data_IF_978494435032
#
_entry.id   IF_978494435032
#
_cell.length_a   1.000
_cell.length_b   1.000
_cell.length_c   1.000
_cell.angle_alpha   90.00
_cell.angle_beta   90.00
_cell.angle_gamma   90.00
#
_symmetry.space_group_name_H-M   'P 1'
#
loop_
_entity.id
_entity.type
_entity.pdbx_description
1 polymer ?
#
# COMPACT_ATOMS: atom_id res chain seq x y z
N UNK A 1 13.85 -11.20 -18.87
CA UNK A 1 13.57 -12.58 -19.35
C UNK A 1 12.45 -12.84 -20.41
N UNK A 2 13.25 -13.70 -21.33
CA UNK A 2 12.32 -13.87 -22.07
C UNK A 2 11.80 -12.70 -22.98
N UNK A 3 11.85 -11.20 -22.82
CA UNK A 3 11.29 -10.10 -23.31
C UNK A 3 9.41 -10.10 -22.69
N UNK A 4 9.19 -10.98 -22.02
CA UNK A 4 7.65 -10.68 -21.03
C UNK A 4 7.36 -12.26 -21.82
N UNK A 5 7.88 -12.75 -22.55
CA UNK A 5 7.03 -14.11 -23.19
C UNK A 5 7.92 -15.67 -22.73
N UNK A 6 7.50 -15.53 -21.39
CA UNK A 6 7.61 -16.89 -20.47
C UNK A 6 6.55 -17.72 -20.50
N UNK A 7 6.99 -19.37 -20.33
CA UNK A 7 6.05 -20.37 -20.39
C UNK A 7 5.65 -20.11 -19.04
N UNK A 8 4.04 -19.76 -18.86
CA UNK A 8 3.41 -20.01 -17.33
C UNK A 8 4.28 -21.35 -16.33
N UNK A 9 4.42 -22.53 -16.68
CA UNK A 9 4.96 -23.50 -15.81
C UNK A 9 6.40 -23.42 -15.67
N UNK A 10 7.15 -22.26 -16.10
CA UNK A 10 8.33 -21.64 -16.06
C UNK A 10 8.71 -20.31 -15.50
N UNK A 11 7.75 -19.54 -14.49
CA UNK A 11 8.03 -18.33 -14.35
C UNK A 11 9.63 -17.89 -14.02
N UNK A 12 9.78 -16.34 -14.03
CA UNK A 12 11.13 -15.73 -13.43
C UNK A 12 11.25 -16.02 -11.76
N UNK A 13 10.95 -17.06 -11.22
CA UNK A 13 11.04 -17.23 -9.62
C UNK A 13 12.12 -16.86 -9.00
N UNK A 14 13.49 -16.22 -9.59
CA UNK A 14 14.53 -15.62 -8.98
C UNK A 14 14.38 -14.19 -9.15
N UNK A 15 14.04 -13.53 -10.02
CA UNK A 15 13.35 -12.08 -9.94
C UNK A 15 12.43 -11.96 -8.97
N UNK A 16 11.24 -12.94 -9.10
CA UNK A 16 9.84 -12.77 -8.44
C UNK A 16 10.56 -12.77 -6.96
N UNK A 17 11.04 -13.70 -6.66
CA UNK A 17 11.65 -13.78 -4.55
C UNK A 17 12.52 -13.11 -4.43
N UNK A 18 13.47 -12.17 -5.25
CA UNK A 18 13.75 -11.11 -5.40
C UNK A 18 13.24 -9.45 -5.02
N UNK A 19 12.35 -9.48 -5.80
CA UNK A 19 11.41 -8.46 -5.82
C UNK A 19 10.12 -8.36 -4.56
N UNK A 20 10.07 -9.56 -4.20
CA UNK A 20 9.29 -9.86 -3.20
C UNK A 20 10.02 -9.48 -1.78
N UNK A 21 10.99 -9.85 -1.36
CA UNK A 21 12.52 -9.71 -0.35
C UNK A 21 12.70 -7.90 -0.52
N UNK A 22 12.85 -7.54 -1.81
CA UNK A 22 13.00 -6.06 -1.56
C UNK A 22 11.61 -4.98 -1.13
N UNK A 23 10.46 -5.63 -1.54
CA UNK A 23 9.07 -5.53 -1.30
C UNK A 23 9.12 -5.06 0.28
N UNK A 24 9.23 -6.67 0.81
CA UNK A 24 9.72 -6.57 2.31
C UNK A 24 10.03 -5.30 3.06
N UNK A 25 11.10 -4.33 2.62
CA UNK A 25 11.45 -4.09 3.00
C UNK A 25 10.72 -2.28 3.39
N UNK A 26 9.99 -2.24 2.62
CA UNK A 26 8.61 -1.02 2.58
C UNK A 26 7.28 -1.29 2.90
N UNK A 27 6.88 -2.40 2.66
CA UNK A 27 5.21 -2.88 2.99
C UNK A 27 5.18 -2.88 4.11
N UNK A 28 6.47 -3.40 5.42
CA UNK A 28 5.77 -3.27 6.47
C UNK A 28 6.73 -2.35 7.37
N UNK A 29 6.80 -1.42 8.01
CA UNK A 29 7.77 -0.81 9.12
C UNK A 29 9.02 -1.20 9.23
N UNK A 30 10.10 -0.53 9.98
CA UNK A 30 11.31 -0.87 10.63
C UNK A 30 10.55 -1.13 11.94
N UNK A 31 9.51 -0.82 12.04
CA UNK A 31 9.40 -1.35 13.92
C UNK A 31 8.62 -2.46 14.00
N UNK A 32 7.65 -2.70 13.19
CA UNK A 32 7.29 -3.73 12.82
C UNK A 32 7.85 -5.00 12.81
N UNK A 33 9.18 -5.29 12.25
CA UNK A 33 10.65 -5.93 11.91
C UNK A 33 11.29 -5.92 13.75
N UNK A 34 11.40 -4.61 14.41
CA UNK A 34 12.05 -4.64 15.69
C UNK A 34 11.12 -5.20 16.27
N UNK A 35 9.66 -4.91 16.36
CA UNK A 35 9.08 -5.14 17.80
C UNK A 35 8.59 -7.02 16.76
N UNK A 36 9.18 -7.66 16.08
CA UNK A 36 8.96 -8.98 15.63
C UNK A 36 7.46 -9.46 15.70
N UNK A 37 6.39 -8.29 15.03
CA UNK A 37 4.78 -8.48 14.76
C UNK A 37 4.30 -9.58 13.96
N UNK A 38 5.21 -9.84 13.48
CA UNK A 38 5.29 -11.35 12.24
C UNK A 38 5.21 -12.55 13.02
N UNK A 39 5.58 -12.10 14.42
CA UNK A 39 5.14 -13.48 15.33
C UNK A 39 3.61 -13.50 15.33
N UNK A 40 2.98 -12.36 15.67
CA UNK A 40 1.33 -12.31 15.13
C UNK A 40 0.46 -12.91 14.22
N UNK A 41 1.62 -13.29 12.89
CA UNK A 41 1.00 -13.85 11.68
C UNK A 41 1.24 -14.98 11.91
N UNK A 42 2.26 -16.22 12.58
CA UNK A 42 2.49 -17.32 12.91
C UNK A 42 3.81 -17.58 12.67
N UNK A 43 4.49 -16.47 12.61
CA UNK A 43 6.33 -17.29 12.00
C UNK A 43 6.73 -17.56 12.99
N UNK A 44 7.50 -18.13 12.83
CA UNK A 44 8.96 -18.42 13.84
C UNK A 44 10.03 -18.19 14.12
N UNK A 45 10.31 -17.50 12.99
CA UNK A 45 11.64 -16.51 12.75
C UNK A 45 10.72 -15.39 11.56
N UNK A 46 12.41 -14.82 11.50
CA UNK A 46 11.82 -13.41 10.30
C UNK A 46 12.42 -14.11 9.14
N UNK A 47 13.09 -15.10 8.99
CA UNK A 47 12.96 -16.00 7.44
C UNK A 47 12.30 -16.50 7.35
N UNK A 48 11.74 -17.11 7.95
CA UNK A 48 10.30 -18.34 8.11
C UNK A 48 9.30 -17.02 7.16
N UNK A 49 8.89 -16.20 7.91
CA UNK A 49 8.07 -14.94 7.21
C UNK A 49 8.47 -14.24 5.83
N UNK A 50 9.54 -14.02 5.65
CA UNK A 50 9.98 -13.42 5.11
C UNK A 50 9.77 -14.55 3.10
N UNK A 51 9.96 -15.87 3.42
CA UNK A 51 9.85 -17.10 2.98
C UNK A 51 8.15 -17.16 2.41
N UNK A 52 7.38 -17.60 3.58
CA UNK A 52 6.37 -17.71 3.52
C UNK A 52 5.07 -16.75 3.28
N UNK A 53 5.40 -15.47 3.51
CA UNK A 53 4.88 -14.63 3.51
C UNK A 53 4.56 -13.68 2.02
N UNK A 54 6.25 -13.41 2.18
CA UNK A 54 6.63 -12.02 1.29
C UNK A 54 7.26 -13.37 -0.34
N UNK A 55 7.74 -14.49 -0.45
CA UNK A 55 8.26 -15.32 -1.12
C UNK A 55 6.53 -16.14 -1.91
N UNK A 56 6.01 -16.83 -0.97
CA UNK A 56 5.50 -17.56 -1.24
C UNK A 56 3.96 -16.53 -1.63
N UNK A 57 3.38 -16.21 -0.45
CA UNK A 57 1.89 -15.54 -0.36
C UNK A 57 2.15 -14.54 -1.93
N UNK A 58 3.16 -13.46 -2.40
CA UNK A 58 3.59 -12.59 -3.25
C UNK A 58 3.47 -13.52 -4.84
N UNK A 59 4.26 -14.59 -4.61
CA UNK A 59 4.55 -15.13 -5.49
C UNK A 59 3.00 -15.93 -6.50
N UNK A 60 2.38 -16.17 -5.51
CA UNK A 60 1.44 -17.89 -5.85
C UNK A 60 0.35 -16.76 -7.07
N UNK A 61 0.81 -17.38 -8.00
CA UNK A 61 -0.64 -16.77 -8.96
C UNK A 61 0.20 -15.49 -9.85
N UNK A 62 0.80 -14.96 -9.50
CA UNK A 62 1.41 -13.71 -9.85
C UNK A 62 2.12 -13.88 -11.00
N UNK A 63 1.54 -12.90 -11.95
CA UNK A 63 1.96 -12.88 -13.24
C UNK A 63 3.68 -11.47 -13.09
N UNK A 64 4.42 -11.26 -13.64
CA UNK A 64 5.98 -10.45 -13.71
C UNK A 64 4.99 -9.37 -14.41
N UNK A 65 4.62 -9.42 -15.47
CA UNK A 65 4.04 -8.50 -16.64
C UNK A 65 2.77 -7.59 -15.97
N UNK A 66 1.64 -8.34 -14.89
CA UNK A 66 1.15 -7.26 -14.36
C UNK A 66 1.74 -6.85 -13.30
N UNK A 67 2.76 -6.93 -12.66
CA UNK A 67 3.54 -6.17 -11.58
C UNK A 67 4.23 -5.11 -12.41
N UNK A 68 4.85 -5.27 -13.55
CA UNK A 68 5.76 -4.61 -14.02
C UNK A 68 4.43 -3.14 -14.84
N UNK A 69 3.80 -3.56 -15.07
CA UNK A 69 2.54 -2.89 -15.90
C UNK A 69 1.78 -2.07 -14.37
N UNK A 70 1.71 -2.54 -13.12
CA UNK A 70 1.26 -1.72 -11.89
C UNK A 70 2.43 -0.86 -11.67
N UNK A 71 3.36 -1.55 -11.97
CA UNK A 71 4.44 -0.20 -11.01
C UNK A 71 4.64 1.16 -12.41
N UNK A 72 5.00 0.66 -13.38
CA UNK A 72 4.27 1.62 -14.56
C UNK A 72 3.08 2.47 -14.40
N UNK A 73 2.04 2.30 -14.26
CA UNK A 73 0.95 2.78 -14.07
C UNK A 73 0.83 4.06 -12.78
N UNK A 74 2.18 3.13 -11.61
CA UNK A 74 2.04 3.84 -10.16
C UNK A 74 3.05 5.17 -10.04
N UNK A 75 3.85 5.32 -11.68
CA UNK A 75 5.22 5.81 -11.96
C UNK A 75 4.31 6.89 -12.68
N UNK A 76 3.61 6.62 -13.36
CA UNK A 76 3.08 7.86 -14.36
C UNK A 76 1.62 7.99 -14.45
N UNK A 77 0.84 7.44 -13.45
CA UNK A 77 -0.50 8.15 -13.00
C UNK A 77 -0.57 9.57 -12.14
N UNK A 78 -1.65 10.53 -12.54
CA UNK A 78 -1.78 11.79 -12.61
C UNK A 78 -3.04 11.56 -13.05
N UNK A 79 -4.04 12.31 -11.68
CA UNK A 79 -5.25 12.62 -11.71
C UNK A 79 -5.84 13.51 -12.42
N UNK A 80 -4.78 14.37 -12.72
CA UNK A 80 -4.75 15.46 -13.46
C UNK A 80 -5.12 15.41 -14.84
N UNK A 81 -4.20 14.37 -15.30
CA UNK A 81 -4.72 13.54 -16.91
C UNK A 81 -6.37 13.57 -16.97
N UNK A 82 -6.56 13.36 -16.32
CA UNK A 82 -8.30 13.17 -16.41
C UNK A 82 -9.11 14.00 -16.96
N UNK A 83 -9.81 13.77 -18.40
CA UNK A 83 -10.41 15.17 -19.30
C UNK A 83 -11.10 16.14 -18.22
N UNK A 84 -10.81 17.31 -18.69
CA UNK A 84 -11.23 18.50 -18.31
C UNK A 84 -10.00 19.19 -17.23
N UNK A 85 -8.86 18.66 -16.71
CA UNK A 85 -8.51 19.10 -16.24
C UNK A 85 -7.01 19.24 -16.35
N UNK A 86 -6.59 19.13 -17.64
CA UNK A 86 -5.16 19.68 -18.68
C UNK A 86 -4.08 19.38 -17.85
N UNK A 87 -3.82 17.83 -17.29
CA UNK A 87 -2.79 17.60 -16.43
C UNK A 87 -3.42 18.50 -14.92
N UNK A 88 -3.87 19.01 -14.21
CA UNK A 88 -3.57 19.50 -13.40
C UNK A 88 -4.27 19.03 -12.04
N UNK A 89 -3.51 18.50 -11.16
CA UNK A 89 -3.79 17.56 -9.97
C UNK A 89 -3.97 18.42 -9.47
N UNK A 90 -4.28 19.85 -8.80
CA UNK A 90 -4.31 20.50 -7.91
C UNK A 90 -6.15 20.72 -8.54
N UNK A 91 -6.18 21.18 -9.65
CA UNK A 91 -7.72 21.38 -10.05
C UNK A 91 -8.44 19.92 -10.10
N UNK A 92 -7.92 18.64 -10.16
CA UNK A 92 -8.40 17.69 -9.75
C UNK A 92 -8.73 17.41 -8.47
N UNK A 93 -8.02 17.21 -7.33
CA UNK A 93 -8.01 17.51 -5.96
C UNK A 93 -9.03 18.21 -5.74
N UNK A 94 -9.27 19.78 -6.00
CA UNK A 94 -10.41 20.89 -5.34
C UNK A 94 -11.84 20.13 -6.14
N UNK A 95 -11.91 19.60 -7.22
CA UNK A 95 -13.01 18.51 -7.99
C UNK A 95 -13.82 17.83 -7.14
N UNK A 96 -13.10 17.21 -5.91
CA UNK A 96 -13.65 16.66 -5.42
C UNK A 96 -15.03 17.02 -4.28
N UNK A 97 -16.09 16.59 -3.99
CA UNK A 97 -17.51 17.22 -3.19
C UNK A 97 -17.47 16.72 -2.18
N UNK A 98 -17.21 15.37 -2.52
CA UNK A 98 -17.37 13.92 -1.06
C UNK A 98 -16.70 14.41 0.07
N UNK A 99 -17.52 14.45 0.99
CA UNK A 99 -16.83 14.32 2.43
C UNK A 99 -15.50 13.16 2.37
N UNK A 100 -14.47 13.56 2.13
CA UNK A 100 -13.44 12.91 2.52
C UNK A 100 -12.51 12.46 3.57
N UNK A 101 -11.97 11.53 4.29
CA UNK A 101 -11.12 11.05 5.45
C UNK A 101 -9.85 10.42 4.16
N UNK A 102 -8.71 10.91 4.35
CA UNK A 102 -7.17 10.08 4.12
C UNK A 102 -6.94 9.13 5.38
N UNK A 103 -6.20 8.34 5.39
CA UNK A 103 -5.91 7.50 6.32
C UNK A 103 -4.52 6.56 5.84
N UNK A 104 -3.82 7.77 5.90
CA UNK A 104 -1.80 7.31 6.28
C UNK A 104 -2.02 6.48 7.17
N UNK A 105 -0.94 5.78 7.37
CA UNK A 105 -0.87 4.59 8.37
C UNK A 105 1.18 5.85 8.54
N UNK A 106 0.53 5.77 10.20
CA UNK A 106 2.22 6.43 10.56
C UNK A 106 3.41 6.11 10.10
N UNK A 107 3.78 5.10 10.01
CA UNK A 107 4.88 4.01 9.41
C UNK A 107 4.92 3.60 8.28
N UNK A 108 3.43 3.91 7.33
CA UNK A 108 4.10 3.79 5.88
C UNK A 108 5.23 4.93 5.28
N UNK A 109 6.03 3.26 4.59
CA UNK A 109 7.22 3.82 3.52
C UNK A 109 6.96 4.32 2.36
N UNK A 110 5.72 4.04 1.39
CA UNK A 110 5.33 4.24 -0.03
C UNK A 110 4.49 5.24 -0.06
N UNK A 111 3.66 5.63 1.35
CA UNK A 111 2.53 6.80 1.38
C UNK A 111 2.66 7.06 2.61
N UNK A 112 3.39 8.20 2.96
CA UNK A 112 3.74 8.60 4.62
C UNK A 112 2.70 9.47 4.74
N UNK A 113 2.60 9.82 5.69
CA UNK A 113 1.14 10.89 6.22
C UNK A 113 1.45 12.08 5.67
N UNK A 114 3.25 12.78 5.54
CA UNK A 114 2.85 13.91 4.87
C UNK A 114 2.75 14.26 3.53
N UNK A 115 2.67 13.11 2.68
CA UNK A 115 2.37 13.38 1.28
C UNK A 115 1.14 13.51 1.24
N UNK A 116 0.47 12.58 2.04
CA UNK A 116 -1.40 12.43 2.53
C UNK A 116 -1.88 13.72 3.16
N UNK A 117 -1.07 14.41 3.84
CA UNK A 117 -1.39 15.98 4.42
C UNK A 117 -1.28 17.07 2.75
N UNK A 118 -0.31 16.96 2.35
CA UNK A 118 -0.11 17.71 1.21
C UNK A 118 -1.20 17.45 0.20
N UNK A 119 -1.92 16.61 -0.33
CA UNK A 119 -2.97 16.43 -1.26
C UNK A 119 -3.54 16.58 -0.52
N UNK A 120 -4.32 16.41 0.90
CA UNK A 120 -5.68 16.44 1.46
C UNK A 120 -5.90 18.04 1.31
N UNK A 121 -4.92 19.18 1.66
CA UNK A 121 -4.91 20.27 1.80
C UNK A 121 -5.73 21.03 0.40
N UNK A 122 -5.65 20.31 -0.71
CA UNK A 122 -6.29 20.49 -1.82
C UNK A 122 -8.06 20.24 -2.03
N UNK A 123 -8.53 19.33 -0.76
CA UNK A 123 -9.57 18.55 -1.16
C UNK A 123 -10.54 19.56 -0.07
N UNK A 124 -11.62 20.19 -0.87
CA UNK A 124 -12.51 20.93 -0.23
C UNK A 124 -12.88 20.63 1.55
N UNK A 125 -13.45 19.48 1.34
CA UNK A 125 -14.05 18.65 2.77
C UNK A 125 -13.07 17.39 3.08
N UNK A 126 -11.94 17.58 3.04
CA UNK A 126 -10.72 16.89 3.32
C UNK A 126 -10.54 16.76 4.94
N UNK A 127 -10.14 15.44 5.01
CA UNK A 127 -9.53 15.42 6.50
C UNK A 127 -8.38 14.44 6.32
N UNK A 128 -7.38 14.75 7.35
CA UNK A 128 -6.19 13.56 7.10
C UNK A 128 -6.59 12.85 8.35
N UNK A 129 -6.68 11.23 8.71
CA UNK A 129 -6.37 10.90 10.40
C UNK A 129 -5.03 9.63 10.19
N UNK A 130 -4.48 9.81 10.56
CA UNK A 130 -3.26 8.94 10.67
C UNK A 130 -3.70 7.83 11.43
N UNK A 131 -3.35 6.55 10.86
CA UNK A 131 -3.25 5.32 11.45
C UNK A 131 -2.02 5.11 12.68
N UNK A 132 -2.08 5.02 13.97
CA UNK A 132 -1.37 5.05 15.11
C UNK A 132 -1.04 3.67 14.68
N UNK A 133 -0.12 2.82 13.92
CA UNK A 133 0.46 1.54 13.91
C UNK A 133 1.70 1.74 13.71
N UNK A 134 2.78 -0.02 13.56
CA UNK A 134 3.24 -0.13 13.01
C UNK A 134 3.54 -0.94 12.16
N UNK A 135 2.62 -1.42 11.29
CA UNK A 135 2.42 -2.42 10.72
C UNK A 135 2.27 -1.66 8.50
N UNK A 136 2.92 -0.27 9.09
CA UNK A 136 3.48 0.26 7.59
C UNK A 136 2.00 0.16 6.65
N UNK A 137 2.28 0.09 5.53
CA UNK A 137 1.32 0.08 4.40
C UNK A 137 0.39 -1.06 4.30
N UNK A 138 0.44 -2.07 5.35
CA UNK A 138 -0.48 -3.07 5.83
C UNK A 138 -1.25 -2.87 6.99
N UNK A 139 -1.37 -1.71 7.26
CA UNK A 139 -2.52 -1.34 8.75
C UNK A 139 -3.56 -1.49 7.97
N UNK A 140 -4.15 -1.28 6.59
CA UNK A 140 -5.06 -1.50 6.51
C UNK A 140 -5.65 -2.80 6.05
N UNK A 141 -4.91 -3.92 6.09
CA UNK A 141 -4.99 -5.25 5.58
C UNK A 141 -6.23 -5.97 6.65
N UNK A 142 -6.51 -5.21 7.54
CA UNK A 142 -7.17 -5.93 8.50
C UNK A 142 -6.88 -7.42 9.49
N UNK A 143 -5.06 -7.59 9.44
CA UNK A 143 -4.28 -8.59 10.05
C UNK A 143 -4.12 -7.91 11.24
N UNK A 144 -3.94 -6.58 11.76
CA UNK A 144 -3.80 -5.61 13.12
C UNK A 144 -5.46 -5.60 13.83
N UNK A 145 -5.38 -6.20 14.76
CA UNK A 145 -7.29 -5.98 15.46
C UNK A 145 -7.19 -4.22 15.73
N UNK A 146 -5.96 -3.94 16.34
CA UNK A 146 -6.36 -2.47 16.88
C UNK A 146 -6.13 -1.40 15.85
N UNK A 147 -5.51 -1.70 14.52
CA UNK A 147 -5.45 -0.57 13.46
C UNK A 147 -6.64 -0.96 12.99
N UNK A 148 -7.10 -2.42 12.23
CA UNK A 148 -8.72 -2.77 12.13
C UNK A 148 -9.75 -1.47 13.44
N UNK A 149 -9.74 -1.73 14.48
CA UNK A 149 -10.65 -1.24 15.22
C UNK A 149 -10.98 0.17 15.16
N UNK A 150 -9.43 0.88 14.81
CA UNK A 150 -9.52 2.25 14.65
C UNK A 150 -10.25 2.37 12.94
N UNK A 151 -9.73 1.99 11.86
CA UNK A 151 -10.20 2.27 11.29
C UNK A 151 -11.53 2.55 10.89
N UNK A 152 -12.22 1.18 11.80
CA UNK A 152 -13.80 1.15 11.64
C UNK A 152 -14.74 1.93 12.79
N UNK A 153 -13.92 2.84 13.95
CA UNK A 153 -13.96 3.50 14.10
C UNK A 153 -14.26 5.03 13.69
N UNK A 154 -13.26 5.15 12.56
CA UNK A 154 -13.13 6.35 11.69
C UNK A 154 -14.19 6.47 10.76
N UNK A 155 -14.62 5.02 9.94
CA UNK A 155 -15.31 4.73 9.01
C UNK A 155 -17.07 4.81 9.50
N UNK A 156 -17.60 4.61 10.64
CA UNK A 156 -18.70 4.70 11.80
C UNK A 156 -18.97 6.50 11.63
N UNK A 157 -17.36 6.83 11.68
CA UNK A 157 -17.72 8.28 12.41
C UNK A 157 -17.96 9.45 11.24
N UNK A 158 -17.38 8.84 9.95
CA UNK A 158 -17.57 9.36 8.80
C UNK A 158 -18.91 8.79 8.12
N UNK A 159 -19.49 8.02 8.05
CA UNK A 159 -20.95 7.82 8.02
C UNK A 159 -22.18 8.04 8.75
N UNK A 160 -21.76 8.60 10.23
CA UNK A 160 -22.56 9.09 10.88
C UNK A 160 -23.06 10.69 10.83
N UNK A 161 -22.36 11.29 10.07
CA UNK A 161 -21.84 12.49 9.87
C UNK A 161 -22.60 13.34 8.63
#
# INVERSE_FOLDING_TARGET
FADGWYDPASPPLRGLRAFARIYAGWGFSQAFYWQEEWRRLGFVSLEDFLVGFWEGFWLDGRDPNNLLTMLWTWQHGNIGDTPGFDGDQVKALQSIKAKTIVLPAEKDLYFPPEDEEYASQYIPNGAVRVIPGVWGHFAGSGDCAVDRKWIDDVIRELLAS
#
